data_IF_014626487865
#
_entry.id   IF_014626487865
#
_cell.length_a   1.000
_cell.length_b   1.000
_cell.length_c   1.000
_cell.angle_alpha   90.00
_cell.angle_beta   90.00
_cell.angle_gamma   90.00
#
_symmetry.space_group_name_H-M   'P 1'
#
loop_
_entity.id
_entity.type
_entity.pdbx_description
1 polymer ?
#
# COMPACT_ATOMS: atom_id res chain seq x y z
N UNK A 1 -17.01 -37.47 -5.69
CA UNK A 1 -17.27 -36.42 -6.20
C UNK A 1 -15.61 -35.40 -6.26
N UNK A 2 -15.43 -34.95 -7.37
CA UNK A 2 -14.54 -34.15 -7.24
C UNK A 2 -14.92 -32.85 -6.55
N UNK A 3 -13.88 -32.16 -5.87
CA UNK A 3 -14.37 -31.45 -4.76
C UNK A 3 -13.65 -30.02 -6.11
N UNK A 4 -15.29 -28.98 -5.91
CA UNK A 4 -14.63 -27.39 -6.88
C UNK A 4 -14.15 -27.55 -6.25
N UNK A 5 -12.82 -26.70 -6.69
CA UNK A 5 -11.78 -25.85 -6.58
C UNK A 5 -12.28 -24.36 -6.45
N UNK A 6 -11.72 -23.98 -5.25
CA UNK A 6 -12.20 -22.33 -4.81
C UNK A 6 -11.22 -21.80 -3.95
N UNK A 7 -10.91 -20.59 -3.08
CA UNK A 7 -9.88 -19.53 -3.14
C UNK A 7 -10.22 -19.10 -1.52
N UNK A 8 -9.46 -18.87 -0.49
CA UNK A 8 -10.11 -18.20 0.67
C UNK A 8 -11.03 -17.01 0.70
N UNK A 9 -11.80 -16.62 1.49
CA UNK A 9 -13.00 -15.83 1.68
C UNK A 9 -11.80 -14.54 2.28
N UNK A 10 -12.26 -13.73 0.90
CA UNK A 10 -11.66 -12.03 0.97
C UNK A 10 -10.01 -12.49 0.42
N UNK A 11 -9.24 -13.40 -0.35
CA UNK A 11 -8.35 -12.85 -0.94
C UNK A 11 -8.32 -13.23 -2.18
N UNK A 12 -7.98 -13.27 -3.58
CA UNK A 12 -8.19 -12.82 -4.76
C UNK A 12 -6.65 -13.29 -5.92
N UNK A 13 -7.07 -13.90 -6.75
CA UNK A 13 -6.13 -14.57 -7.86
C UNK A 13 -5.72 -13.17 -8.97
N UNK A 14 -5.13 -13.01 -9.46
CA UNK A 14 -5.20 -11.89 -10.05
C UNK A 14 -4.35 -12.29 -11.76
N UNK A 15 -5.44 -12.18 -12.54
CA UNK A 15 -4.85 -13.03 -14.12
C UNK A 15 -3.63 -11.81 -14.62
N UNK A 16 -3.35 -12.10 -15.66
CA UNK A 16 -2.00 -11.65 -16.39
C UNK A 16 -2.15 -10.28 -16.38
N UNK A 17 -3.38 -9.47 -17.26
CA UNK A 17 -3.67 -8.17 -17.22
C UNK A 17 -4.19 -7.44 -16.43
N UNK A 18 -4.31 -7.81 -14.81
CA UNK A 18 -4.35 -7.02 -13.44
C UNK A 18 -3.03 -7.27 -13.03
N UNK A 19 -1.60 -8.01 -13.17
CA UNK A 19 -0.60 -8.45 -12.67
C UNK A 19 -0.26 -7.25 -13.26
N UNK A 20 -0.04 -7.30 -14.93
CA UNK A 20 0.32 -6.04 -15.01
C UNK A 20 -0.07 -4.17 -14.82
N UNK A 21 -1.14 -3.92 -14.35
CA UNK A 21 -1.57 -3.03 -13.86
C UNK A 21 -1.40 -2.94 -12.58
N UNK A 22 -1.04 -3.78 -11.81
CA UNK A 22 -0.66 -4.17 -10.47
C UNK A 22 1.03 -3.50 -10.36
N UNK A 23 1.83 -3.77 -11.24
CA UNK A 23 3.33 -3.83 -11.45
C UNK A 23 3.44 -2.24 -11.88
N UNK A 24 2.16 -1.98 -12.50
CA UNK A 24 2.36 -0.47 -13.28
C UNK A 24 2.64 0.62 -11.52
N UNK A 25 1.80 0.17 -10.59
CA UNK A 25 1.03 1.07 -9.37
C UNK A 25 3.17 0.44 -8.73
N UNK A 26 2.85 -0.72 -8.31
CA UNK A 26 4.43 -0.80 -7.53
C UNK A 26 5.74 -0.22 -8.35
N UNK A 27 5.61 -0.58 -9.83
CA UNK A 27 6.78 0.13 -10.18
C UNK A 27 7.14 1.98 -9.85
N UNK A 28 5.79 2.54 -10.23
CA UNK A 28 5.68 3.75 -9.91
C UNK A 28 6.06 4.03 -8.53
N UNK A 29 5.60 3.67 -7.85
CA UNK A 29 6.05 4.08 -6.46
C UNK A 29 7.46 3.89 -5.89
N UNK A 30 8.00 2.32 -6.41
CA UNK A 30 9.39 2.02 -6.38
C UNK A 30 10.31 3.21 -6.97
N UNK A 31 9.82 3.40 -8.56
CA UNK A 31 10.42 4.86 -8.82
C UNK A 31 10.79 6.19 -7.83
N UNK A 32 9.83 6.50 -7.52
CA UNK A 32 9.63 7.45 -6.52
C UNK A 32 10.67 7.14 -5.46
N UNK A 33 10.36 6.23 -4.57
CA UNK A 33 11.19 5.92 -3.10
C UNK A 33 12.52 6.15 -3.48
N UNK A 34 13.10 5.18 -4.62
CA UNK A 34 14.19 5.52 -5.28
C UNK A 34 14.96 6.64 -5.21
N UNK A 35 14.37 8.00 -6.31
CA UNK A 35 14.30 9.10 -6.43
C UNK A 35 14.90 9.96 -4.59
N UNK A 36 14.22 9.41 -3.59
CA UNK A 36 14.42 10.23 -2.18
C UNK A 36 15.41 9.25 -1.36
N UNK A 37 16.06 8.18 -2.05
CA UNK A 37 17.45 7.33 -2.03
C UNK A 37 16.71 6.42 -0.99
N UNK A 38 15.39 6.04 -0.82
CA UNK A 38 14.90 4.41 -0.05
C UNK A 38 15.75 3.62 -0.48
N UNK A 39 16.01 2.52 0.02
CA UNK A 39 16.51 1.46 -0.08
C UNK A 39 15.48 0.49 0.58
N UNK A 40 15.64 -0.51 -1.04
CA UNK A 40 14.45 -2.14 -0.46
C UNK A 40 15.01 -2.89 0.40
N UNK A 41 14.00 -3.56 1.42
CA UNK A 41 14.55 -4.38 2.19
C UNK A 41 13.27 -5.33 1.91
N UNK A 42 13.42 -6.81 2.43
CA UNK A 42 11.91 -7.51 2.65
C UNK A 42 12.27 -8.37 3.89
N UNK A 43 11.06 -8.79 4.47
CA UNK A 43 10.99 -9.24 5.84
C UNK A 43 10.23 -10.09 5.72
N UNK A 44 10.23 -11.64 6.52
CA UNK A 44 9.42 -12.66 6.07
C UNK A 44 8.20 -12.82 6.41
N UNK A 45 7.28 -13.00 5.56
CA UNK A 45 5.71 -13.26 5.62
C UNK A 45 5.09 -13.73 7.14
N UNK A 46 5.81 -14.86 7.85
CA UNK A 46 5.40 -15.39 9.19
C UNK A 46 6.55 -14.60 10.01
N UNK A 47 5.72 -14.12 10.97
CA UNK A 47 6.66 -13.82 12.27
C UNK A 47 6.84 -14.57 13.36
N UNK A 48 7.74 -14.75 14.70
CA UNK A 48 6.79 -15.07 15.77
C UNK A 48 5.55 -14.28 16.19
N UNK A 49 5.23 -15.43 16.77
CA UNK A 49 3.60 -14.44 17.32
C UNK A 49 4.05 -14.13 18.58
N UNK A 50 5.02 -13.73 19.37
CA UNK A 50 5.19 -12.66 20.57
C UNK A 50 5.99 -11.50 19.74
N UNK A 51 6.22 -11.55 18.81
CA UNK A 51 6.83 -10.31 17.65
C UNK A 51 5.06 -9.60 17.61
N UNK A 52 4.40 -10.49 17.16
CA UNK A 52 3.11 -9.56 16.87
C UNK A 52 1.50 -8.89 17.44
N UNK A 53 1.72 -9.91 18.66
CA UNK A 53 0.60 -9.80 19.94
C UNK A 53 1.20 -8.83 20.77
N UNK A 54 0.42 -7.74 21.28
CA UNK A 54 0.47 -6.94 21.82
C UNK A 54 0.83 -5.60 21.37
N UNK A 55 0.97 -5.53 19.94
CA UNK A 55 1.33 -4.05 19.34
C UNK A 55 0.38 -3.23 18.74
N UNK A 56 -0.93 -4.06 18.27
CA UNK A 56 -1.86 -3.33 17.48
C UNK A 56 -3.06 -3.30 18.31
N UNK A 57 -2.84 -3.06 19.70
CA UNK A 57 -4.42 -3.43 20.94
C UNK A 57 -5.10 -4.57 20.72
N UNK A 58 -6.23 -4.66 21.15
CA UNK A 58 -7.34 -5.97 21.43
C UNK A 58 -7.58 -5.92 20.29
N UNK A 59 -8.02 -4.78 19.45
CA UNK A 59 -8.52 -5.33 18.05
C UNK A 59 -8.16 -5.77 17.00
N UNK A 60 -6.62 -5.34 17.14
CA UNK A 60 -5.70 -5.62 15.85
C UNK A 60 -4.98 -6.81 16.31
N UNK A 61 -5.11 -7.89 17.44
CA UNK A 61 -4.96 -8.70 18.03
C UNK A 61 -5.80 -9.93 17.65
N UNK A 62 -7.32 -9.42 17.69
CA UNK A 62 -8.00 -10.55 17.25
C UNK A 62 -7.92 -10.84 15.64
N UNK A 63 -7.30 -9.66 15.11
CA UNK A 63 -6.99 -9.56 13.67
C UNK A 63 -5.74 -10.34 12.98
N UNK A 64 -5.06 -11.05 14.06
CA UNK A 64 -4.13 -11.68 13.17
C UNK A 64 -4.30 -13.16 13.20
N UNK A 65 -3.69 -13.71 11.41
CA UNK A 65 -3.87 -15.02 11.30
C UNK A 65 -2.75 -16.04 12.12
N UNK A 66 -3.32 -16.59 12.99
CA UNK A 66 -2.35 -17.34 13.53
C UNK A 66 -1.91 -18.59 13.07
N UNK A 67 -0.69 -19.37 13.09
CA UNK A 67 -0.70 -20.45 11.95
C UNK A 67 -0.21 -21.68 13.37
N UNK A 68 -1.13 -22.67 13.09
CA UNK A 68 -1.14 -23.63 13.88
C UNK A 68 0.39 -24.59 13.54
N UNK A 69 1.33 -24.60 14.74
CA UNK A 69 1.94 -25.62 14.71
C UNK A 69 2.32 -26.56 14.23
N UNK A 70 3.85 -26.99 13.19
CA UNK A 70 3.46 -28.08 12.59
C UNK A 70 3.91 -29.73 13.37
N UNK A 71 3.40 -30.87 12.40
CA UNK A 71 3.86 -32.18 13.51
C UNK A 71 2.51 -32.11 14.45
N UNK A 72 2.82 -32.77 15.91
CA UNK A 72 1.75 -33.16 16.96
C UNK A 72 1.89 -31.95 17.50
N UNK A 73 0.92 -30.83 17.24
CA UNK A 73 0.68 -29.57 17.86
C UNK A 73 -0.07 -29.82 19.07
N UNK A 74 -0.85 -30.80 19.49
CA UNK A 74 -1.73 -31.33 20.79
C UNK A 74 -0.81 -31.93 21.19
N UNK A 75 0.80 -31.86 21.28
CA UNK A 75 1.49 -32.48 22.25
C UNK A 75 1.99 -31.40 23.31
N UNK A 76 1.95 -32.25 24.68
CA UNK A 76 1.87 -31.02 26.01
C UNK A 76 0.22 -30.62 26.02
N UNK A 77 -0.07 -30.77 25.67
CA UNK A 77 -2.07 -30.40 25.99
C UNK A 77 -2.60 -31.09 26.18
N UNK A 78 -3.69 -31.14 27.35
CA UNK A 78 -4.41 -31.73 28.43
C UNK A 78 -5.97 -31.28 27.60
N UNK A 79 -6.93 -32.77 27.86
CA UNK A 79 -8.44 -32.37 27.63
C UNK A 79 -8.74 -31.87 28.35
N UNK A 80 -8.55 -31.07 29.73
CA UNK A 80 -8.44 -30.53 30.68
C UNK A 80 -8.16 -28.53 30.22
N UNK A 81 -7.20 -28.80 30.09
CA UNK A 81 -6.67 -27.39 29.40
C UNK A 81 -7.08 -26.91 28.11
N UNK A 82 -7.81 -27.81 27.50
CA UNK A 82 -8.43 -27.45 26.15
C UNK A 82 -9.73 -26.85 26.81
N UNK A 83 -10.23 -27.68 27.90
CA UNK A 83 -11.85 -27.03 28.44
C UNK A 83 -11.93 -25.81 29.28
N UNK A 84 -10.84 -25.56 30.03
CA UNK A 84 -10.50 -24.72 30.76
C UNK A 84 -9.35 -23.42 30.05
N UNK A 85 -9.17 -23.41 29.07
CA UNK A 85 -8.32 -22.56 28.69
C UNK A 85 -9.18 -21.31 27.78
N UNK A 86 -8.14 -20.30 28.03
CA UNK A 86 -9.36 -18.92 27.32
C UNK A 86 -9.27 -19.24 25.59
N UNK A 87 -10.01 -18.80 24.81
CA UNK A 87 -9.73 -18.97 23.08
C UNK A 87 -7.56 -18.35 22.90
N UNK A 88 -7.81 -17.04 24.04
CA UNK A 88 -6.61 -16.74 23.55
C UNK A 88 -5.29 -17.19 24.07
N UNK A 89 -5.17 -18.58 25.21
CA UNK A 89 -4.34 -18.94 26.12
C UNK A 89 -4.32 -20.09 24.98
N UNK A 90 -5.51 -20.93 24.95
CA UNK A 90 -5.33 -21.83 23.74
C UNK A 90 -4.04 -21.81 22.44
N UNK A 91 -4.68 -20.63 21.94
CA UNK A 91 -4.06 -20.05 20.57
C UNK A 91 -2.49 -19.92 21.13
N UNK A 92 -1.74 -19.14 21.62
CA UNK A 92 -0.72 -19.33 22.16
C UNK A 92 0.23 -20.34 22.27
N UNK A 93 -0.61 -21.52 22.53
CA UNK A 93 0.23 -23.01 23.33
C UNK A 93 0.05 -23.28 22.03
N UNK A 94 -0.98 -23.32 21.08
CA UNK A 94 -0.89 -24.48 19.72
C UNK A 94 -0.69 -23.31 18.44
N UNK A 95 -0.19 -21.84 18.52
CA UNK A 95 0.53 -21.12 17.25
C UNK A 95 1.64 -20.31 17.98
N UNK A 96 2.75 -20.64 17.74
CA UNK A 96 3.99 -20.08 17.86
C UNK A 96 4.40 -19.03 17.19
N UNK A 97 3.65 -18.82 15.77
CA UNK A 97 4.11 -17.81 14.42
C UNK A 97 2.40 -17.73 13.96
N UNK A 98 2.40 -16.49 13.63
CA UNK A 98 1.42 -16.18 12.64
C UNK A 98 1.84 -15.10 11.50
N UNK A 99 1.10 -14.86 10.50
CA UNK A 99 1.24 -13.87 9.64
C UNK A 99 1.47 -12.50 9.78
N UNK A 100 2.03 -11.93 9.02
CA UNK A 100 2.36 -10.38 9.82
C UNK A 100 1.27 -9.27 9.22
N UNK A 101 1.04 -8.88 9.67
CA UNK A 101 -0.67 -7.66 10.19
C UNK A 101 -0.32 -6.41 9.33
N UNK A 102 1.17 -6.15 9.78
CA UNK A 102 1.67 -5.04 8.55
C UNK A 102 3.23 -4.98 8.30
N UNK A 103 3.66 -3.96 8.01
CA UNK A 103 4.97 -4.18 7.86
C UNK A 103 6.13 -3.18 8.72
N UNK A 104 5.75 -2.79 9.09
CA UNK A 104 6.07 -1.95 10.35
C UNK A 104 6.66 -2.30 11.51
N UNK A 105 6.08 -3.41 12.30
CA UNK A 105 6.05 -4.18 13.25
C UNK A 105 7.58 -5.09 13.14
N UNK A 106 7.16 -5.66 12.07
CA UNK A 106 8.09 -6.72 11.44
C UNK A 106 9.55 -5.69 11.19
N UNK A 107 9.26 -4.74 10.62
CA UNK A 107 10.31 -3.75 10.39
C UNK A 107 11.59 -2.95 11.71
N UNK A 108 10.79 -2.78 12.51
CA UNK A 108 11.05 -2.47 13.88
C UNK A 108 11.97 -3.70 14.68
N UNK A 109 11.41 -5.27 14.64
CA UNK A 109 12.43 -6.18 14.76
C UNK A 109 13.73 -6.67 13.61
N UNK A 110 13.75 -6.07 12.49
CA UNK A 110 14.65 -6.29 11.61
C UNK A 110 15.96 -5.17 11.91
N UNK A 111 15.34 -3.82 12.15
CA UNK A 111 16.11 -2.57 13.00
C UNK A 111 16.79 -3.18 13.45
N UNK A 112 16.04 -3.69 15.25
CA UNK A 112 17.11 -4.64 16.22
C UNK A 112 17.76 -4.98 16.59
N UNK A 113 17.67 -6.35 15.01
CA UNK A 113 18.23 -7.10 14.92
C UNK A 113 19.92 -6.96 14.20
N UNK A 114 19.48 -5.60 13.27
CA UNK A 114 20.64 -5.34 12.41
C UNK A 114 20.78 -4.46 12.53
N UNK A 115 20.99 -3.51 13.93
CA UNK A 115 21.35 -2.52 14.38
C UNK A 115 22.89 -2.50 13.63
N UNK A 116 23.83 -3.17 14.32
CA UNK A 116 25.33 -3.03 14.13
C UNK A 116 25.51 -3.01 12.30
N UNK A 117 24.90 -2.88 11.84
CA UNK A 117 24.99 -3.09 10.04
C UNK A 117 24.24 -2.20 8.88
N UNK A 118 23.48 -1.22 9.64
CA UNK A 118 22.98 -0.32 9.54
C UNK A 118 23.44 1.00 9.78
N UNK A 119 23.31 1.98 8.81
CA UNK A 119 23.68 3.46 9.19
C UNK A 119 22.47 3.92 9.27
N UNK A 120 22.89 4.62 10.45
CA UNK A 120 21.42 6.12 10.42
C UNK A 120 21.87 7.23 10.32
N UNK A 121 21.17 8.06 9.80
CA UNK A 121 19.41 7.40 9.47
C UNK A 121 19.30 6.46 8.46
N UNK A 122 18.35 5.87 8.56
CA UNK A 122 18.28 4.73 7.48
C UNK A 122 16.90 4.53 7.25
N UNK A 123 16.93 5.26 5.47
CA UNK A 123 15.57 5.24 4.55
C UNK A 123 15.61 3.84 3.98
N UNK A 124 14.50 3.09 4.35
CA UNK A 124 13.67 1.83 4.07
C UNK A 124 12.71 2.06 3.21
N UNK A 125 12.41 0.99 1.72
CA UNK A 125 10.90 0.56 1.75
C UNK A 125 10.79 -0.76 1.55
N UNK A 126 9.21 -1.33 1.61
CA UNK A 126 8.81 -2.93 1.46
C UNK A 126 7.92 -2.43 0.19
N UNK A 127 8.07 -3.47 -0.28
CA UNK A 127 6.58 -4.05 -1.08
C UNK A 127 5.94 -5.17 -1.05
N UNK A 128 5.13 -5.62 -0.23
CA UNK A 128 4.68 -7.27 0.57
C UNK A 128 3.98 -7.39 0.82
N UNK A 129 2.91 -8.73 0.62
CA UNK A 129 1.57 -8.69 1.15
C UNK A 129 1.90 -8.49 3.07
N UNK A 130 0.29 -8.64 2.82
CA UNK A 130 -0.21 -8.31 4.70
C UNK A 130 -1.02 -9.13 5.00
N UNK A 131 -1.97 -9.76 5.78
CA UNK A 131 -3.11 -10.22 6.39
C UNK A 131 -3.44 -9.91 7.54
N UNK A 132 -4.97 -9.48 7.16
CA UNK A 132 -5.99 -9.31 8.54
C UNK A 132 -6.81 -10.10 8.07
N UNK A 133 -7.46 -10.59 9.43
CA UNK A 133 -8.80 -11.29 9.46
C UNK A 133 -9.85 -9.92 9.29
N UNK A 134 -10.01 -9.21 8.35
CA UNK A 134 -11.38 -8.24 8.97
C UNK A 134 -12.11 -9.10 8.30
N UNK A 135 -13.39 -8.39 8.26
CA UNK A 135 -14.57 -8.78 7.40
C UNK A 135 -14.69 -8.35 6.01
N UNK A 136 -14.53 -9.40 4.94
CA UNK A 136 -14.36 -9.04 3.83
C UNK A 136 -15.34 -8.24 2.68
N UNK A 137 -14.96 -7.16 2.72
CA UNK A 137 -15.77 -6.18 1.70
C UNK A 137 -14.65 -4.89 0.38
N UNK A 138 -15.45 -4.40 -0.43
CA UNK A 138 -15.28 -3.36 -1.60
C UNK A 138 -14.19 -2.32 -0.46
N UNK A 139 -12.24 -3.12 -0.84
CA UNK A 139 -11.92 -1.47 -0.82
C UNK A 139 -10.94 -2.58 0.53
N UNK A 140 -11.77 -3.71 1.16
CA UNK A 140 -10.96 -4.38 2.62
C UNK A 140 -10.53 -5.81 2.22
N UNK A 141 -9.60 -6.34 2.07
CA UNK A 141 -9.19 -7.53 1.85
C UNK A 141 -8.48 -8.62 3.04
N UNK A 142 -8.09 -9.66 3.07
CA UNK A 142 -7.69 -10.30 4.00
C UNK A 142 -6.34 -10.60 3.72
N UNK A 143 -5.81 -10.54 2.39
CA UNK A 143 -4.70 -10.47 1.65
C UNK A 143 -4.36 -9.14 0.78
N UNK A 144 -3.53 -8.24 1.00
CA UNK A 144 -3.38 -7.06 0.26
C UNK A 144 -2.18 -6.71 0.76
N UNK A 145 -1.36 -5.82 -0.77
CA UNK A 145 -0.20 -5.28 -0.42
C UNK A 145 -0.08 -3.84 0.03
N UNK A 146 1.13 -3.97 1.00
CA UNK A 146 1.60 -2.61 1.71
C UNK A 146 2.68 -2.39 0.58
N UNK A 147 2.63 -0.50 0.31
CA UNK A 147 4.05 -0.55 0.17
C UNK A 147 4.59 0.81 1.12
N UNK A 148 5.21 0.58 1.83
CA UNK A 148 6.01 1.07 2.96
C UNK A 148 7.24 1.78 2.76
N UNK A 149 7.38 3.21 3.10
CA UNK A 149 8.44 3.78 3.30
C UNK A 149 8.64 4.90 4.47
N UNK A 150 9.65 4.17 5.97
CA UNK A 150 10.15 4.42 6.74
C UNK A 150 11.35 5.29 6.82
N UNK A 151 11.76 6.11 7.77
CA UNK A 151 12.93 6.39 8.25
C UNK A 151 13.06 5.95 9.77
N UNK A 152 14.26 5.84 10.08
CA UNK A 152 14.35 5.07 11.59
C UNK A 152 15.67 5.79 11.86
N UNK A 153 15.92 6.31 13.06
CA UNK A 153 17.10 7.09 13.65
C UNK A 153 17.54 8.40 13.44
N UNK A 154 16.38 9.38 13.19
CA UNK A 154 16.32 11.00 12.74
C UNK A 154 14.74 10.98 13.24
N UNK A 155 14.82 11.97 13.85
CA UNK A 155 13.48 12.83 14.89
C UNK A 155 13.17 13.86 14.27
N UNK A 156 13.86 14.47 13.10
CA UNK A 156 14.04 15.60 12.09
C UNK A 156 12.59 15.34 11.33
N UNK A 157 12.23 16.80 11.28
CA UNK A 157 10.80 16.69 10.96
C UNK A 157 10.73 16.77 9.19
N UNK A 158 11.97 16.79 9.00
CA UNK A 158 12.22 16.83 7.43
C UNK A 158 12.06 15.83 6.73
N UNK A 159 11.72 14.60 7.58
CA UNK A 159 11.62 13.37 6.81
C UNK A 159 10.06 13.07 6.90
N UNK A 160 8.89 14.01 7.50
CA UNK A 160 7.72 14.27 7.76
C UNK A 160 7.44 14.95 6.09
N UNK A 161 8.11 16.09 5.72
CA UNK A 161 8.10 16.89 4.61
C UNK A 161 8.71 15.73 3.12
N UNK A 162 9.95 15.38 3.13
CA UNK A 162 10.15 14.54 2.49
C UNK A 162 8.95 13.16 2.13
N UNK A 163 8.39 12.61 2.86
CA UNK A 163 7.23 11.91 3.06
C UNK A 163 6.09 12.65 2.36
N UNK A 164 6.09 13.62 2.80
CA UNK A 164 4.25 14.02 2.10
C UNK A 164 4.64 14.47 0.79
N UNK A 165 5.93 15.03 0.11
CA UNK A 165 6.47 14.89 -1.18
C UNK A 165 6.85 13.53 -1.88
N UNK A 166 6.77 12.63 -1.67
CA UNK A 166 6.87 11.55 -2.19
C UNK A 166 5.34 10.84 -2.33
N UNK A 167 4.22 11.08 -1.37
CA UNK A 167 2.98 11.12 -1.62
C UNK A 167 2.26 12.11 -2.55
N UNK A 168 2.62 13.04 -2.52
CA UNK A 168 2.36 13.97 -4.06
C UNK A 168 2.84 13.95 -4.97
N UNK A 169 4.20 12.86 -5.41
CA UNK A 169 4.44 12.75 -6.35
C UNK A 169 4.32 11.53 -6.97
N UNK A 170 3.82 10.11 -6.01
CA UNK A 170 3.14 9.01 -6.40
C UNK A 170 1.76 9.68 -7.01
N UNK A 171 0.98 10.02 -5.89
CA UNK A 171 -0.30 10.58 -7.09
C UNK A 171 -0.32 10.97 -8.29
N UNK A 172 0.66 12.18 -8.34
CA UNK A 172 0.58 13.15 -9.88
C UNK A 172 1.17 11.83 -10.60
N UNK A 173 2.00 11.26 -10.70
CA UNK A 173 2.64 10.11 -11.46
C UNK A 173 0.93 9.64 -11.96
N UNK A 174 0.52 8.90 -10.75
CA UNK A 174 -0.82 7.83 -11.24
C UNK A 174 -1.57 8.78 -11.20
N UNK A 175 -2.14 10.28 -12.13
CA UNK A 175 -3.14 10.90 -12.51
C UNK A 175 -3.89 10.93 -11.23
N UNK A 176 -3.85 10.71 -9.85
CA UNK A 176 -5.28 10.59 -8.85
C UNK A 176 -4.90 11.53 -8.12
N UNK A 177 -6.11 12.88 -8.43
CA UNK A 177 -6.24 13.37 -6.98
C UNK A 177 -6.50 13.12 -5.76
N UNK A 178 -5.93 13.98 -4.76
CA UNK A 178 -6.01 13.52 -3.30
C UNK A 178 -5.78 14.48 -2.76
N UNK A 179 -6.26 14.75 -1.20
CA UNK A 179 -6.30 15.77 -0.29
C UNK A 179 -5.50 14.66 0.94
N UNK A 180 -4.09 15.61 1.22
CA UNK A 180 -3.28 15.08 1.99
C UNK A 180 -3.78 15.44 3.56
N UNK A 181 -4.13 14.56 4.55
CA UNK A 181 -4.60 15.20 6.00
C UNK A 181 -3.15 15.01 6.89
N UNK A 182 -3.17 15.89 7.65
CA UNK A 182 -1.81 15.70 8.28
C UNK A 182 -2.59 16.05 9.91
N UNK A 183 -2.46 15.88 10.98
CA UNK A 183 -2.70 15.99 12.10
C UNK A 183 -1.41 15.41 13.66
N UNK A 184 -1.18 15.55 14.61
CA UNK A 184 -0.33 15.44 15.72
C UNK A 184 -1.29 14.58 16.62
N UNK A 185 -0.44 13.48 17.47
CA UNK A 185 -0.53 12.83 18.77
C UNK A 185 -0.79 14.05 19.68
N UNK A 186 -0.03 14.84 19.61
CA UNK A 186 0.72 16.06 20.90
C UNK A 186 -0.48 16.56 20.61
N UNK A 187 -0.90 17.08 20.02
CA UNK A 187 -2.46 17.88 19.49
C UNK A 187 -3.45 17.81 20.46
N UNK A 188 -3.62 16.22 19.59
CA UNK A 188 -4.39 15.62 20.39
C UNK A 188 -4.85 15.23 21.68
N UNK A 189 -3.35 14.72 22.45
CA UNK A 189 -3.23 14.57 23.88
C UNK A 189 -3.39 16.01 24.26
N UNK A 190 -3.03 17.31 23.85
CA UNK A 190 -3.14 18.33 24.63
C UNK A 190 -4.96 18.73 24.70
N UNK A 191 -5.01 18.98 23.44
CA UNK A 191 -7.02 18.79 23.74
C UNK A 191 -7.84 18.28 24.60
N UNK A 192 -7.08 16.69 25.22
CA UNK A 192 -7.67 16.30 26.28
C UNK A 192 -6.94 16.50 27.69
N UNK A 193 -6.01 17.20 27.60
CA UNK A 193 -5.17 18.10 28.29
C UNK A 193 -6.28 19.27 28.98
N UNK A 194 -6.27 20.54 27.96
CA UNK A 194 -7.41 21.52 28.12
C UNK A 194 -8.74 21.29 29.06
N UNK A 195 -9.43 20.10 28.35
CA UNK A 195 -10.75 19.31 29.00
C UNK A 195 -10.88 18.98 29.96
N UNK A 196 -9.27 18.70 30.91
CA UNK A 196 -9.63 18.12 31.94
C UNK A 196 -9.67 16.20 32.00
N UNK A 197 -9.32 15.87 30.97
CA UNK A 197 -9.98 14.48 30.59
C UNK A 197 -8.60 13.56 30.09
N UNK A 198 -7.05 13.49 30.36
CA UNK A 198 -5.64 13.00 29.89
C UNK A 198 -6.56 11.43 29.60
N UNK A 199 -6.78 10.60 30.77
CA UNK A 199 -7.15 9.49 30.25
C UNK A 199 -7.75 8.95 29.01
N UNK A 200 -9.01 9.66 29.07
CA UNK A 200 -10.13 9.86 28.46
C UNK A 200 -9.98 9.97 26.59
N UNK A 201 -8.25 9.78 26.52
CA UNK A 201 -7.70 10.75 24.78
C UNK A 201 -8.73 9.77 24.07
N UNK A 202 -8.54 8.57 24.51
CA UNK A 202 -8.70 7.09 23.28
C UNK A 202 -10.26 7.64 22.93
N UNK A 203 -11.43 7.66 23.74
CA UNK A 203 -12.91 8.09 23.40
C UNK A 203 -12.74 9.13 23.17
N UNK A 204 -11.81 9.99 23.16
CA UNK A 204 -12.19 11.46 22.38
C UNK A 204 -11.92 11.19 21.07
N UNK A 205 -10.66 10.70 20.56
CA UNK A 205 -10.00 10.47 19.35
C UNK A 205 -11.17 9.71 18.23
N UNK A 206 -11.80 8.25 19.23
CA UNK A 206 -12.62 7.44 18.70
C UNK A 206 -13.76 8.34 18.43
N UNK A 207 -14.73 9.32 19.53
CA UNK A 207 -15.95 10.05 18.54
C UNK A 207 -15.59 11.03 17.92
N UNK A 208 -14.28 11.87 17.80
CA UNK A 208 -14.37 12.88 16.50
C UNK A 208 -13.92 12.11 15.42
N UNK A 209 -13.21 11.00 15.30
CA UNK A 209 -13.04 10.40 14.05
C UNK A 209 -14.12 9.81 13.33
N UNK A 210 -15.34 10.24 14.03
CA UNK A 210 -16.91 10.22 13.70
C UNK A 210 -17.77 11.20 12.77
N UNK A 211 -16.76 12.08 13.61
CA UNK A 211 -17.76 13.46 13.30
C UNK A 211 -18.47 13.84 11.74
N UNK A 212 -17.50 13.41 10.66
CA UNK A 212 -17.64 13.55 9.25
C UNK A 212 -19.15 12.43 9.15
N UNK A 213 -19.24 11.22 9.40
CA UNK A 213 -20.18 10.39 9.15
C UNK A 213 -21.43 10.61 10.17
N UNK A 214 -21.62 10.42 11.22
CA UNK A 214 -22.87 10.89 12.49
C UNK A 214 -22.90 12.28 12.49
N UNK A 215 -22.15 13.25 12.39
CA UNK A 215 -22.24 14.84 13.04
C UNK A 215 -22.22 15.54 13.97
N UNK A 216 -22.46 16.49 14.36
CA UNK A 216 -21.87 16.92 15.79
C UNK A 216 -22.49 16.28 16.97
N UNK A 217 -24.01 16.68 16.70
CA UNK A 217 -24.39 16.44 17.69
C UNK A 217 -24.59 15.05 18.26
N UNK A 218 -24.40 13.77 17.46
CA UNK A 218 -24.33 12.23 17.99
C UNK A 218 -22.73 12.34 18.55
N UNK A 219 -21.97 13.15 17.86
CA UNK A 219 -20.62 13.75 18.42
C UNK A 219 -20.33 13.77 19.82
N UNK A 220 -21.04 14.59 20.40
CA UNK A 220 -21.50 15.41 21.18
C UNK A 220 -22.24 14.47 22.74
N UNK A 221 -23.10 13.83 22.14
CA UNK A 221 -24.13 12.18 22.39
C UNK A 221 -23.09 11.46 23.18
N UNK A 222 -22.05 10.80 22.07
CA UNK A 222 -20.88 9.76 22.50
C UNK A 222 -20.06 10.27 23.22
N UNK A 223 -20.01 11.47 23.33
CA UNK A 223 -18.62 11.98 24.03
C UNK A 223 -18.87 12.28 25.57
N UNK A 224 -20.11 13.16 25.74
CA UNK A 224 -20.96 12.72 26.92
C UNK A 224 -21.30 11.35 27.34
N UNK A 225 -21.55 10.61 27.16
CA UNK A 225 -21.86 8.86 26.89
C UNK A 225 -20.44 8.36 27.63
N UNK A 226 -19.32 8.89 27.36
CA UNK A 226 -18.17 8.14 27.26
C UNK A 226 -17.83 9.22 28.93
N UNK A 227 -18.25 10.08 29.29
CA UNK A 227 -18.36 10.54 30.55
C UNK A 227 -17.64 11.38 30.73
N UNK A 228 -17.66 12.51 29.68
CA UNK A 228 -16.77 14.07 29.89
C UNK A 228 -18.07 14.95 30.15
N UNK A 229 -18.11 15.64 30.88
CA UNK A 229 -18.73 16.53 31.14
C UNK A 229 -19.26 17.65 29.93
N UNK A 230 -20.42 18.01 30.45
CA UNK A 230 -21.39 19.33 29.82
C UNK A 230 -20.06 20.30 29.29
N UNK A 231 -19.36 20.78 30.13
CA UNK A 231 -18.30 21.92 30.01
C UNK A 231 -16.74 21.24 29.41
N UNK A 232 -16.71 20.13 29.25
CA UNK A 232 -15.13 19.52 28.53
C UNK A 232 -16.02 19.72 27.27
N UNK A 233 -17.19 19.04 26.77
CA UNK A 233 -17.87 19.20 25.41
C UNK A 233 -17.49 20.30 24.55
N UNK A 234 -18.47 21.18 25.68
CA UNK A 234 -18.64 22.72 25.09
C UNK A 234 -16.72 23.37 25.22
N UNK A 235 -16.05 23.15 25.46
CA UNK A 235 -14.77 23.43 25.33
C UNK A 235 -13.96 22.79 24.15
N UNK A 236 -14.57 21.40 23.52
CA UNK A 236 -14.02 21.30 22.25
C UNK A 236 -14.90 21.50 20.99
N UNK A 237 -15.94 22.36 21.02
CA UNK A 237 -16.95 23.08 20.20
C UNK A 237 -15.58 23.63 19.07
N UNK A 238 -15.11 24.61 19.25
CA UNK A 238 -14.33 25.22 18.69
C UNK A 238 -13.57 24.87 17.57
N UNK A 239 -13.09 23.52 18.38
CA UNK A 239 -11.91 22.38 17.80
C UNK A 239 -12.64 21.46 17.05
N UNK A 240 -14.10 20.80 16.97
CA UNK A 240 -14.66 20.15 15.84
C UNK A 240 -15.15 20.70 14.95
N UNK A 241 -15.85 22.16 15.28
CA UNK A 241 -16.39 23.37 14.39
C UNK A 241 -15.34 23.94 13.48
N UNK A 242 -13.97 23.89 13.63
CA UNK A 242 -12.79 24.59 13.18
C UNK A 242 -12.80 24.25 11.45
N UNK A 243 -12.96 25.71 10.99
CA UNK A 243 -12.77 25.69 9.18
C UNK A 243 -11.71 26.97 8.96
N UNK A 244 -11.57 27.01 7.59
CA UNK A 244 -10.69 27.92 7.12
C UNK A 244 -9.12 27.46 6.41
N UNK A 245 -8.43 28.31 6.56
CA UNK A 245 -6.82 27.75 5.86
C UNK A 245 -6.20 27.48 6.80
N UNK A 246 -5.09 26.38 6.75
CA UNK A 246 -3.85 25.92 7.77
C UNK A 246 -3.56 27.15 8.63
N UNK A 247 -3.19 28.20 7.78
CA UNK A 247 -2.80 29.41 8.86
C UNK A 247 -3.77 29.37 9.82
N UNK A 248 -5.27 29.61 9.93
CA UNK A 248 -5.85 29.93 10.76
C UNK A 248 -6.42 29.43 11.66
N UNK A 249 -6.09 27.94 11.46
CA UNK A 249 -6.70 26.53 11.94
C UNK A 249 -5.24 26.61 12.95
N UNK A 250 -4.13 27.09 12.75
CA UNK A 250 -2.98 26.79 13.52
C UNK A 250 -2.58 28.15 14.38
N UNK A 251 -3.40 29.19 14.57
CA UNK A 251 -3.50 30.10 14.68
C UNK A 251 -4.14 30.00 16.50
N UNK A 252 -5.54 29.50 15.43
CA UNK A 252 -6.64 28.82 16.55
C UNK A 252 -6.12 27.54 17.06
N UNK A 253 -5.22 26.75 17.09
CA UNK A 253 -5.00 25.68 17.78
C UNK A 253 -3.73 26.19 18.89
N UNK A 254 -3.15 27.44 18.76
CA UNK A 254 -2.04 27.81 19.51
C UNK A 254 -3.00 28.78 20.70
N UNK A 255 -3.62 29.40 20.50
CA UNK A 255 -4.89 30.11 20.95
C UNK A 255 -5.72 28.93 22.09
N UNK A 256 -5.90 27.62 21.60
CA UNK A 256 -6.75 26.76 22.40
C UNK A 256 -5.75 26.60 23.31
N UNK A 257 -4.71 25.71 22.60
CA UNK A 257 -3.91 25.00 23.18
C UNK A 257 -2.90 25.94 23.90
N UNK A 258 -3.09 27.15 24.71
CA UNK A 258 -1.79 27.68 25.28
C UNK A 258 -1.37 27.59 26.62
N UNK A 259 -2.24 26.71 27.25
CA UNK A 259 -2.21 26.02 28.77
C UNK A 259 -1.75 24.40 28.13
N UNK A 260 -1.33 24.23 27.59
CA UNK A 260 -0.71 22.97 27.18
C UNK A 260 0.74 22.53 26.51
N UNK A 261 1.94 22.19 27.48
CA UNK A 261 3.28 22.37 26.36
C UNK A 261 3.31 21.17 25.31
N UNK A 262 3.02 19.90 25.40
CA UNK A 262 2.47 19.07 24.72
C UNK A 262 1.99 19.32 23.39
N UNK A 263 0.72 19.95 23.66
CA UNK A 263 -0.36 20.47 22.64
C UNK A 263 0.57 21.77 22.07
N UNK A 264 0.86 22.65 22.69
CA UNK A 264 1.68 23.35 21.67
C UNK A 264 2.95 22.57 20.80
N UNK A 265 3.46 21.99 20.99
CA UNK A 265 4.60 21.19 20.66
C UNK A 265 4.45 20.35 19.38
N UNK A 266 2.97 19.77 19.66
CA UNK A 266 2.58 19.34 18.45
C UNK A 266 2.09 20.21 17.27
N UNK A 267 1.53 21.25 17.54
CA UNK A 267 1.09 23.04 16.83
C UNK A 267 2.60 23.13 15.74
N UNK A 268 3.05 23.23 16.94
CA UNK A 268 4.80 23.67 16.02
C UNK A 268 5.38 22.79 15.49
N UNK A 269 5.35 21.81 15.55
CA UNK A 269 5.83 20.34 14.83
C UNK A 269 4.78 20.44 13.11
N UNK A 270 3.24 20.60 13.38
CA UNK A 270 2.34 20.36 12.00
C UNK A 270 3.12 21.72 11.22
N UNK A 271 2.64 23.27 11.85
CA UNK A 271 3.25 24.33 11.48
C UNK A 271 4.64 23.97 10.63
N UNK A 272 5.42 23.80 11.10
CA UNK A 272 6.73 23.83 10.44
C UNK A 272 6.82 22.63 9.22
N UNK A 273 6.11 21.83 9.34
CA UNK A 273 5.91 20.84 8.17
C UNK A 273 5.14 21.55 6.65
N UNK A 274 4.33 22.15 7.33
CA UNK A 274 3.26 22.90 6.14
C UNK A 274 4.35 23.76 5.72
N UNK A 275 4.80 24.65 6.78
CA UNK A 275 5.72 26.09 6.18
C UNK A 275 6.48 25.04 5.07
N UNK A 276 7.26 24.10 5.54
CA UNK A 276 8.12 23.74 4.47
C UNK A 276 8.20 22.95 3.47
N UNK A 277 6.89 22.70 3.27
CA UNK A 277 6.22 22.44 2.05
C UNK A 277 5.37 23.35 1.23
N UNK A 278 5.89 24.63 1.74
CA UNK A 278 4.88 26.01 0.94
C UNK A 278 6.46 26.11 -0.03
N UNK A 279 5.61 26.49 -1.38
CA UNK A 279 6.30 27.01 -2.96
C UNK A 279 7.46 25.37 -3.02
N UNK A 280 7.38 24.34 -2.36
CA UNK A 280 7.81 23.15 -2.56
C UNK A 280 7.16 22.44 -4.23
N UNK A 281 6.30 22.86 -4.53
CA UNK A 281 5.42 22.81 -6.00
C UNK A 281 4.50 21.38 -5.68
N UNK A 282 3.90 21.58 -4.49
CA UNK A 282 3.04 20.09 -4.39
C UNK A 282 1.82 20.88 -5.41
N UNK A 283 1.41 19.45 -6.04
CA UNK A 283 -0.15 19.42 -6.97
C UNK A 283 -1.14 19.01 -6.66
N UNK A 284 -1.15 17.97 -5.57
CA UNK A 284 -2.57 17.56 -4.08
C UNK A 284 -2.29 18.55 -3.24
N UNK A 285 -3.76 19.01 -2.30
CA UNK A 285 -3.90 19.45 -1.41
C UNK A 285 -3.67 18.89 -0.52
N UNK A 286 -2.70 19.72 0.63
CA UNK A 286 -1.96 19.67 1.84
C UNK A 286 -2.91 20.31 3.19
N UNK A 287 -3.82 20.03 4.45
CA UNK A 287 -4.91 20.17 5.41
C UNK A 287 -4.16 19.94 6.37
N UNK A 288 -4.21 20.49 7.25
CA UNK A 288 -4.55 20.31 8.95
C UNK A 288 -5.83 19.83 9.29
N UNK A 289 -5.95 18.23 9.71
CA UNK A 289 -7.11 18.33 9.90
C UNK A 289 -7.79 17.16 11.69
N UNK A 290 -8.30 17.90 12.27
CA UNK A 290 -8.03 17.83 13.57
C UNK A 290 -8.87 16.73 13.67
N UNK A 291 -9.58 15.97 12.76
CA UNK A 291 -10.65 15.12 12.66
C UNK A 291 -10.03 13.74 12.49
N UNK A 292 -8.65 13.97 12.27
CA UNK A 292 -7.95 12.84 11.87
C UNK A 292 -7.10 12.69 13.23
N UNK A 293 -7.95 10.99 13.28
CA UNK A 293 -7.54 10.71 15.25
C UNK A 293 -7.29 9.57 14.93
N UNK A 294 -7.80 8.83 14.28
CA UNK A 294 -7.19 7.10 14.05
C UNK A 294 -5.56 6.87 13.36
N UNK A 295 -5.28 6.17 13.91
CA UNK A 295 -4.03 5.39 13.58
C UNK A 295 -3.67 4.12 14.50
N UNK A 296 -2.79 3.58 14.29
CA UNK A 296 -2.30 2.23 15.47
C UNK A 296 -1.58 3.10 16.59
N UNK A 297 -1.51 2.15 17.67
CA UNK A 297 -1.60 2.80 19.05
C UNK A 297 -0.21 3.35 19.13
N UNK A 298 0.89 3.29 18.32
CA UNK A 298 2.64 2.98 18.29
C UNK A 298 2.69 4.78 17.58
N UNK A 299 1.71 5.58 17.21
CA UNK A 299 2.40 7.03 16.52
C UNK A 299 2.15 7.74 17.75
N UNK A 300 3.18 8.92 17.76
CA UNK A 300 3.34 9.75 18.73
C UNK A 300 3.64 11.42 18.43
N UNK A 301 3.36 11.18 17.05
CA UNK A 301 3.87 12.70 16.40
C UNK A 301 3.05 12.58 15.68
N UNK A 302 3.51 13.18 14.49
CA UNK A 302 2.47 13.85 13.17
C UNK A 302 1.87 12.18 12.76
N UNK A 303 0.82 12.62 12.47
CA UNK A 303 0.08 11.21 11.23
C UNK A 303 -0.33 11.57 10.00
N UNK A 304 -0.99 10.87 8.94
CA UNK A 304 -1.13 11.15 7.70
C UNK A 304 -1.98 10.36 7.25
N UNK A 305 -2.81 10.86 6.66
CA UNK A 305 -4.21 10.10 5.44
C UNK A 305 -4.27 10.62 4.31
N UNK A 306 -4.06 9.89 3.88
CA UNK A 306 -4.58 10.24 2.28
C UNK A 306 -5.78 9.68 1.65
N UNK A 307 -6.85 10.91 1.08
CA UNK A 307 -8.33 10.41 0.27
C UNK A 307 -8.12 10.94 -0.48
N UNK A 308 -8.59 9.76 -1.79
CA UNK A 308 -8.74 10.02 -3.02
C UNK A 308 -10.07 11.26 -2.97
N UNK A 309 -10.16 12.08 -4.08
CA UNK A 309 -10.65 13.18 -4.22
C UNK A 309 -12.03 12.87 -5.01
N UNK A 310 -12.06 12.09 -6.07
CA UNK A 310 -12.69 11.78 -7.10
C UNK A 310 -13.41 10.17 -7.12
N UNK A 311 -13.21 9.36 -5.83
CA UNK A 311 -13.83 8.16 -5.36
C UNK A 311 -14.34 8.04 -4.15
N UNK A 312 -15.38 7.52 -3.83
CA UNK A 312 -15.50 7.41 -2.40
C UNK A 312 -14.89 6.26 -1.92
N UNK A 313 -14.31 6.21 -1.75
CA UNK A 313 -13.35 5.30 -0.97
C UNK A 313 -12.60 5.63 -0.17
N UNK A 314 -12.27 4.55 1.45
CA UNK A 314 -11.53 4.94 2.44
C UNK A 314 -9.72 5.53 2.27
N UNK A 315 -9.06 5.80 3.19
CA UNK A 315 -7.88 6.25 3.22
C UNK A 315 -6.97 5.29 2.06
N UNK A 316 -6.26 5.92 1.26
CA UNK A 316 -5.65 4.65 0.18
C UNK A 316 -4.39 4.93 0.39
N UNK A 317 -4.07 6.31 1.28
CA UNK A 317 -2.38 6.04 2.05
C UNK A 317 -2.62 6.47 3.68
N UNK A 318 -1.90 5.94 4.61
CA UNK A 318 -1.54 6.26 5.83
C UNK A 318 -0.38 6.30 6.50
N UNK A 319 -0.13 7.22 7.40
CA UNK A 319 1.33 6.75 8.18
C UNK A 319 1.53 7.60 9.12
N UNK A 320 2.83 7.89 9.92
CA UNK A 320 3.02 8.81 11.07
C UNK A 320 4.36 8.58 11.77
N UNK A 321 4.27 9.59 12.63
CA UNK A 321 6.10 9.12 13.71
C UNK A 321 5.42 8.33 14.73
N UNK A 322 6.58 7.45 14.86
CA UNK A 322 6.76 6.08 16.16
C UNK A 322 8.25 6.67 17.00
N UNK A 323 7.92 6.90 18.16
CA UNK A 323 9.45 7.17 18.71
C UNK A 323 10.10 6.09 19.30
N UNK A 324 9.19 4.70 19.70
CA UNK A 324 9.10 4.20 20.50
C UNK A 324 9.04 2.47 20.50
N UNK A 325 8.97 2.37 19.13
CA UNK A 325 8.56 0.98 18.47
C UNK A 325 9.72 0.00 18.21
N UNK A 326 10.63 0.12 18.38
CA UNK A 326 12.41 -0.24 18.64
C UNK A 326 12.45 -1.01 19.96
N UNK A 327 11.52 -0.04 21.12
CA UNK A 327 11.67 -0.38 22.61
C UNK A 327 11.17 -1.55 22.75
N UNK A 328 10.02 -1.98 21.75
CA UNK A 328 9.51 -3.11 22.24
C UNK A 328 10.42 -4.31 22.49
N UNK A 329 11.33 -3.98 21.30
CA UNK A 329 12.68 -5.51 21.15
C UNK A 329 13.75 -4.97 21.47
N UNK A 330 13.63 -3.97 22.55
CA UNK A 330 14.85 -3.81 23.30
C UNK A 330 15.82 -3.00 23.03
N UNK A 331 15.42 -2.26 21.83
CA UNK A 331 16.31 -0.64 21.49
C UNK A 331 15.22 0.44 21.87
N UNK A 332 15.05 1.22 22.74
CA UNK A 332 14.42 2.00 23.26
C UNK A 332 15.32 3.75 22.55
N UNK A 333 14.44 4.82 22.20
CA UNK A 333 14.63 5.87 22.16
C UNK A 333 15.25 5.94 20.83
N UNK A 334 14.80 4.94 19.48
CA UNK A 334 14.45 5.01 18.19
C UNK A 334 13.90 5.91 17.32
N UNK A 335 13.64 6.94 17.28
CA UNK A 335 12.90 7.72 16.43
C UNK A 335 12.84 7.19 14.74
N UNK A 336 11.33 6.89 14.16
CA UNK A 336 10.79 6.55 13.27
C UNK A 336 9.96 7.01 12.85
N UNK A 337 9.29 7.36 11.42
CA UNK A 337 8.05 8.01 10.73
C UNK A 337 8.38 7.46 9.53
N UNK A 338 6.96 6.67 9.01
CA UNK A 338 7.10 5.89 7.52
C UNK A 338 5.35 6.39 7.36
N UNK A 339 5.10 5.92 5.72
CA UNK A 339 3.96 5.87 5.33
C UNK A 339 3.74 4.48 4.72
N UNK A 340 2.69 4.43 4.19
CA UNK A 340 1.91 2.98 3.96
C UNK A 340 0.77 3.60 2.63
N UNK A 341 0.87 3.52 1.29
CA UNK A 341 -0.05 3.27 0.15
C UNK A 341 -0.33 1.83 0.15
N UNK A 342 -1.65 1.79 0.27
CA UNK A 342 -3.22 0.68 -0.23
C UNK A 342 -3.10 0.05 -1.29
N UNK A 343 -1.98 -0.37 -1.70
CA UNK A 343 -1.88 -0.39 -3.53
C UNK A 343 -3.01 -1.27 -3.62
N UNK A 344 -3.79 -2.01 -3.13
CA UNK A 344 -5.14 -2.39 -3.59
C UNK A 344 -6.31 -1.78 -3.72
N UNK A 345 -6.19 -0.52 -2.97
CA UNK A 345 -7.18 0.22 -3.00
C UNK A 345 -6.85 1.60 -4.31
N UNK A 346 -5.65 1.81 -4.53
CA UNK A 346 -5.04 2.77 -5.64
C UNK A 346 -5.54 1.83 -6.61
N UNK A 347 -5.33 0.88 -7.31
CA UNK A 347 -5.89 -0.28 -8.16
C UNK A 347 -7.55 0.05 -8.00
N UNK A 348 -8.06 0.05 -7.41
CA UNK A 348 -9.83 0.40 -7.49
C UNK A 348 -10.15 1.79 -7.78
N UNK A 349 -9.01 2.75 -7.05
CA UNK A 349 -9.65 3.97 -7.70
C UNK A 349 -9.12 4.25 -9.56
N UNK A 350 -7.90 3.76 -9.47
CA UNK A 350 -6.85 3.56 -11.06
C UNK A 350 -8.33 2.91 -12.36
N UNK A 351 -8.68 1.86 -11.65
CA UNK A 351 -9.79 0.77 -12.20
C UNK A 351 -11.11 1.78 -12.41
N UNK A 352 -11.68 2.26 -11.06
CA UNK A 352 -13.48 3.46 -11.21
C UNK A 352 -13.10 4.67 -12.06
N UNK A 353 -11.94 5.10 -12.03
CA UNK A 353 -11.74 6.45 -12.74
C UNK A 353 -11.22 5.96 -14.09
N UNK A 354 -10.68 4.85 -14.49
CA UNK A 354 -10.19 4.20 -16.06
C UNK A 354 -8.50 5.39 -16.44
N UNK A 355 -8.26 5.11 -15.11
CA UNK A 355 -6.34 6.27 -15.61
C UNK A 355 -5.63 4.91 -16.05
N UNK A 356 -5.37 4.14 -15.86
CA UNK A 356 -4.45 2.78 -16.30
C UNK A 356 -4.50 3.34 -17.76
N UNK A 357 -2.55 3.35 -18.18
CA UNK A 357 -2.98 3.67 -19.46
C UNK A 357 -2.81 1.83 -20.13
N UNK A 358 -3.17 2.37 -21.24
CA UNK A 358 -3.26 1.39 -22.28
C UNK A 358 -1.89 0.70 -22.36
N UNK A 359 -0.95 1.13 -22.22
CA UNK A 359 0.57 0.01 -22.41
C UNK A 359 0.47 -0.96 -21.08
N UNK A 360 -0.01 -0.33 -20.01
CA UNK A 360 -0.17 -1.45 -18.50
C UNK A 360 -1.00 -2.54 -19.12
N UNK A 361 -2.21 -2.86 -19.81
CA UNK A 361 -2.45 -3.90 -19.93
C UNK A 361 -1.99 -5.03 -21.16
N UNK A 362 -0.92 -4.50 -21.65
CA UNK A 362 -0.14 -4.53 -22.51
C UNK A 362 0.87 -5.23 -22.29
N UNK A 363 0.99 -6.24 -21.11
CA UNK A 363 2.71 -7.04 -20.64
C UNK A 363 2.42 -8.09 -21.26
N UNK A 364 2.17 -8.44 -22.36
CA UNK A 364 1.95 -9.77 -23.04
C UNK A 364 3.19 -9.83 -24.82
N UNK A 365 2.97 -10.64 -25.01
CA UNK A 365 3.39 -11.10 -26.69
C UNK A 365 3.30 -9.70 -27.55
N UNK A 366 4.33 -9.49 -27.91
CA UNK A 366 4.14 -8.07 -29.05
C UNK A 366 4.49 -8.53 -30.60
N UNK A 367 5.13 -9.55 -30.60
CA UNK A 367 4.92 -10.27 -31.95
C UNK A 367 4.57 -11.52 -31.86
N UNK A 368 3.99 -11.79 -32.54
CA UNK A 368 3.67 -13.77 -32.66
C UNK A 368 4.00 -13.75 -33.90
N UNK A 369 4.80 -15.30 -33.92
CA UNK A 369 5.23 -16.06 -35.23
C UNK A 369 4.10 -17.08 -35.52
N UNK A 370 3.67 -17.23 -36.64
CA UNK A 370 2.80 -18.16 -37.00
C UNK A 370 3.35 -19.32 -37.46
N UNK A 371 3.09 -20.56 -36.94
CA UNK A 371 3.75 -22.12 -37.20
C UNK A 371 3.00 -22.89 -38.34
N UNK A 372 3.79 -22.70 -39.62
CA UNK A 372 2.87 -23.57 -41.23
C UNK A 372 3.95 -24.61 -40.63
N UNK A 373 4.52 -25.31 -40.03
CA UNK A 373 5.67 -26.43 -40.22
C UNK A 373 6.67 -26.56 -39.19
N UNK A 374 7.81 -27.75 -39.27
CA UNK A 374 8.86 -27.73 -38.32
C UNK A 374 9.87 -26.71 -38.67
N UNK A 375 9.75 -26.99 -40.57
CA UNK A 375 10.58 -26.65 -41.03
C UNK A 375 10.69 -24.80 -40.71
N UNK A 376 9.67 -23.83 -40.75
CA UNK A 376 9.15 -23.01 -40.88
C UNK A 376 9.62 -22.45 -39.27
N UNK A 377 8.68 -23.15 -38.35
CA UNK A 377 9.14 -23.27 -37.32
C UNK A 377 10.25 -23.44 -36.33
N UNK A 378 11.51 -23.99 -36.86
CA UNK A 378 12.83 -23.79 -36.74
C UNK A 378 13.60 -22.33 -37.16
N UNK A 379 13.31 -21.97 -38.14
CA UNK A 379 13.28 -20.47 -38.93
C UNK A 379 12.56 -19.46 -38.13
N UNK A 380 11.34 -19.47 -37.34
CA UNK A 380 10.98 -18.61 -36.81
C UNK A 380 11.35 -18.15 -35.81
N UNK A 381 11.64 -19.43 -34.89
CA UNK A 381 12.60 -19.68 -33.73
C UNK A 381 13.91 -18.83 -33.73
N UNK A 382 14.76 -18.85 -34.71
CA UNK A 382 15.66 -17.72 -35.12
C UNK A 382 15.52 -16.36 -35.17
N UNK A 383 14.57 -16.23 -35.43
CA UNK A 383 13.76 -14.85 -36.04
C UNK A 383 13.28 -14.32 -34.48
N UNK A 384 12.48 -15.11 -33.68
CA UNK A 384 12.18 -14.91 -32.74
C UNK A 384 13.43 -14.37 -31.65
N UNK A 385 14.23 -15.18 -31.44
CA UNK A 385 15.90 -14.73 -30.63
C UNK A 385 15.96 -13.60 -30.76
N UNK A 386 16.79 -13.09 -32.33
CA UNK A 386 16.79 -11.98 -32.68
C UNK A 386 15.71 -11.01 -32.20
N UNK A 387 14.31 -11.05 -32.48
CA UNK A 387 13.54 -9.99 -31.81
C UNK A 387 13.39 -9.80 -30.35
N UNK A 388 14.14 -11.08 -29.23
CA UNK A 388 13.72 -11.18 -28.30
C UNK A 388 15.55 -10.41 -27.42
N UNK A 389 16.14 -10.48 -28.35
CA UNK A 389 17.75 -9.78 -28.13
C UNK A 389 17.44 -8.76 -28.60
N UNK A 390 16.54 -7.72 -28.94
CA UNK A 390 16.34 -6.61 -29.12
C UNK A 390 15.39 -5.74 -28.56
N UNK A 391 14.99 -6.57 -27.46
CA UNK A 391 13.97 -6.20 -26.16
C UNK A 391 12.53 -6.45 -26.79
N UNK A 392 12.21 -6.82 -27.84
CA UNK A 392 10.19 -7.54 -28.32
C UNK A 392 10.07 -8.60 -27.56
N UNK A 393 9.27 -8.87 -26.80
CA UNK A 393 8.17 -9.75 -26.15
C UNK A 393 7.81 -10.59 -27.29
N UNK A 394 8.11 -11.69 -28.08
CA UNK A 394 8.18 -12.50 -28.93
C UNK A 394 7.61 -13.93 -28.86
N UNK A 395 6.75 -14.89 -28.84
CA UNK A 395 6.22 -15.90 -29.35
C UNK A 395 6.25 -17.03 -30.45
N UNK A 396 6.74 -17.78 -30.89
CA UNK A 396 6.33 -18.56 -32.07
C UNK A 396 5.61 -19.54 -31.45
N UNK A 397 4.36 -19.85 -31.92
CA UNK A 397 3.14 -20.43 -31.60
C UNK A 397 3.41 -22.26 -32.11
N UNK A 398 3.49 -22.88 -30.90
CA UNK A 398 3.94 -24.11 -30.81
C UNK A 398 3.61 -25.64 -31.44
N UNK A 399 1.65 -25.08 -32.54
CA UNK A 399 1.66 -26.06 -32.55
C UNK A 399 1.72 -25.60 -33.80
N UNK A 400 1.61 -26.61 -35.37
CA UNK A 400 1.33 -26.77 -36.80
C UNK A 400 -0.50 -26.95 -36.69
N UNK A 401 -0.85 -25.95 -36.46
CA UNK A 401 -2.49 -25.62 -36.53
C UNK A 401 -2.98 -24.94 -37.44
N UNK A 402 -3.84 -25.08 -38.07
CA UNK A 402 -4.88 -24.02 -38.86
C UNK A 402 -4.44 -22.90 -38.44
N UNK A 403 -4.10 -21.82 -39.95
CA UNK A 403 -3.65 -20.50 -39.52
C UNK A 403 -4.87 -19.68 -38.94
N UNK A 404 -5.92 -20.07 -39.06
CA UNK A 404 -7.87 -19.37 -38.32
C UNK A 404 -7.19 -19.49 -36.76
N UNK A 405 -6.92 -21.42 -36.54
CA UNK A 405 -6.78 -21.30 -34.86
C UNK A 405 -5.83 -19.75 -34.15
N UNK A 406 -4.48 -20.61 -34.88
CA UNK A 406 -3.41 -19.49 -34.67
C UNK A 406 -3.76 -17.71 -34.38
N UNK A 407 -4.39 -17.71 -35.68
CA UNK A 407 -4.72 -15.42 -35.33
C UNK A 407 -5.96 -15.10 -34.42
N UNK A 408 -6.71 -16.38 -33.96
CA UNK A 408 -7.65 -16.32 -33.00
C UNK A 408 -6.44 -16.29 -31.67
N UNK A 409 -5.98 -17.14 -31.30
CA UNK A 409 -5.02 -16.89 -30.14
C UNK A 409 -4.35 -15.61 -30.09
N UNK A 410 -3.62 -14.96 -31.05
CA UNK A 410 -3.14 -13.41 -31.46
C UNK A 410 -4.12 -12.54 -31.21
N UNK A 411 -5.58 -12.64 -31.30
CA UNK A 411 -6.69 -11.53 -31.13
C UNK A 411 -6.88 -11.59 -29.66
N UNK A 412 -7.01 -13.04 -29.12
CA UNK A 412 -7.40 -13.35 -27.96
C UNK A 412 -6.43 -12.78 -26.61
N UNK A 413 -5.10 -12.62 -27.24
CA UNK A 413 -4.21 -11.87 -26.27
C UNK A 413 -3.61 -10.63 -26.67
N UNK A 414 -4.25 -9.97 -27.55
CA UNK A 414 -4.63 -8.80 -28.38
C UNK A 414 -2.93 -8.33 -28.91
N UNK A 415 -2.17 -9.60 -29.53
CA UNK A 415 -1.07 -9.46 -30.03
C UNK A 415 -1.27 -8.25 -30.71
N UNK A 416 -0.27 -7.48 -30.81
CA UNK A 416 -0.38 -5.80 -32.09
C UNK A 416 0.18 -6.44 -33.46
N UNK A 417 1.41 -7.62 -33.22
CA UNK A 417 1.83 -7.97 -34.29
C UNK A 417 2.25 -9.28 -34.86
N UNK A 418 1.60 -9.62 -35.94
CA UNK A 418 1.62 -11.14 -36.30
C UNK A 418 2.53 -11.46 -37.84
N UNK A 419 3.30 -12.08 -37.45
CA UNK A 419 4.65 -12.23 -38.19
C UNK A 419 4.28 -13.93 -39.03
N UNK A 420 4.04 -13.83 -40.60
CA UNK A 420 3.63 -15.09 -40.87
C UNK A 420 5.34 -15.22 -41.78
N UNK A 421 6.12 -16.51 -41.69
CA UNK A 421 7.00 -16.73 -43.07
C UNK A 421 7.04 -18.60 -43.20
N UNK A 422 6.46 -18.20 -44.53
CA UNK A 422 6.20 -19.44 -45.08
C UNK A 422 7.37 -19.85 -46.02
N UNK A 423 7.55 -20.51 -46.86
CA UNK A 423 8.40 -21.27 -47.83
C UNK A 423 9.46 -20.21 -48.56
N UNK A 424 7.99 -19.12 -49.20
CA UNK A 424 8.65 -18.20 -49.74
C UNK A 424 9.06 -17.30 -49.36
N UNK A 425 9.06 -16.48 -48.12
CA UNK A 425 9.53 -15.93 -47.33
C UNK A 425 11.22 -15.98 -46.76
N UNK A 426 11.14 -17.71 -46.27
CA UNK A 426 12.27 -18.40 -46.40
C UNK A 426 13.37 -18.22 -47.37
N UNK A 427 12.69 -18.38 -48.67
CA UNK A 427 13.76 -18.22 -50.16
C UNK A 427 13.86 -16.71 -50.18
N UNK A 428 13.31 -15.80 -49.72
CA UNK A 428 13.42 -14.56 -49.89
C UNK A 428 14.31 -13.83 -49.07
N UNK A 429 14.34 -14.17 -47.72
CA UNK A 429 15.24 -13.51 -46.26
C UNK A 429 13.74 -12.86 -45.75
N UNK A 430 12.69 -12.67 -46.49
CA UNK A 430 11.77 -11.97 -45.87
C UNK A 430 10.53 -12.54 -44.87
N UNK A 431 9.78 -11.26 -44.28
CA UNK A 431 8.50 -11.68 -43.09
C UNK A 431 7.63 -11.63 -43.40
N UNK A 432 6.47 -11.56 -43.44
CA UNK A 432 5.19 -11.10 -44.02
C UNK A 432 4.73 -10.29 -42.40
N UNK A 433 4.35 -9.29 -42.04
CA UNK A 433 4.39 -8.72 -41.20
C UNK A 433 2.98 -7.78 -41.02
N UNK A 434 1.82 -8.28 -40.22
CA UNK A 434 0.34 -8.02 -40.11
C UNK A 434 0.17 -7.51 -38.91
N UNK A 435 -0.09 -6.29 -38.85
CA UNK A 435 -0.38 -5.53 -38.18
C UNK A 435 -2.18 -5.56 -37.73
N UNK A 436 -1.92 -6.14 -36.19
CA UNK A 436 -3.34 -6.50 -35.78
C UNK A 436 -4.45 -5.53 -35.95
N UNK A 437 -4.35 -4.70 -35.51
CA UNK A 437 -5.01 -3.42 -35.37
C UNK A 437 -5.62 -2.65 -36.96
N UNK A 438 -5.01 -2.56 -37.87
CA UNK A 438 -5.38 -2.04 -38.71
C UNK A 438 -5.71 -3.51 -39.98
N UNK A 439 -5.02 -4.63 -39.89
CA UNK A 439 -5.45 -5.30 -40.56
C UNK A 439 -4.24 -5.36 -41.79
N UNK A 440 -3.16 -4.43 -41.57
CA UNK A 440 -2.64 -3.95 -43.00
C UNK A 440 -1.19 -5.39 -42.81
N UNK A 441 -0.73 -5.69 -44.52
CA UNK A 441 0.71 -6.70 -44.66
C UNK A 441 1.39 -5.79 -45.51
N UNK A 442 3.02 -5.99 -44.51
CA UNK A 442 3.58 -5.97 -45.99
C UNK A 442 4.89 -6.58 -45.39
N UNK A 443 5.78 -6.90 -46.73
CA UNK A 443 6.86 -7.83 -46.92
C UNK A 443 7.76 -6.93 -46.11
N UNK A 444 8.78 -7.42 -45.15
CA UNK A 444 9.69 -6.58 -44.71
C UNK A 444 10.87 -7.67 -43.99
N UNK A 445 12.05 -7.21 -44.15
CA UNK A 445 13.43 -7.81 -43.77
C UNK A 445 13.06 -8.03 -41.91
N UNK A 446 14.14 -9.18 -41.52
CA UNK A 446 13.93 -9.29 -39.92
C UNK A 446 14.59 -8.13 -39.40
N UNK A 447 15.62 -7.63 -40.10
CA UNK A 447 15.88 -5.99 -39.36
C UNK A 447 15.13 -4.35 -39.54
N UNK A 448 13.90 -4.64 -40.42
CA UNK A 448 12.94 -3.93 -39.97
C UNK A 448 11.96 -4.03 -39.68
N UNK A 449 11.52 -5.44 -39.15
CA UNK A 449 10.58 -6.01 -38.48
C UNK A 449 11.14 -5.39 -37.37
N UNK A 450 12.47 -6.02 -36.39
CA UNK A 450 12.52 -5.47 -34.98
C UNK A 450 12.78 -3.92 -35.25
N UNK A 451 12.63 -3.07 -36.07
CA UNK A 451 12.63 -1.94 -36.18
C UNK A 451 11.33 -1.23 -36.02
N UNK A 452 10.47 -1.91 -36.71
CA UNK A 452 8.90 -1.80 -36.66
C UNK A 452 8.07 -1.91 -35.51
N UNK A 453 8.70 -2.88 -34.66
CA UNK A 453 7.71 -3.52 -33.52
C UNK A 453 8.61 -3.29 -32.23
N UNK A 454 9.51 -2.55 -32.45
CA UNK A 454 10.22 -1.65 -31.29
C UNK A 454 9.04 -0.93 -30.40
#
# INVERSE_FOLDING_TARGET
MAQKPGIPKGTRDFGPNEMARRNYIFNTIREVYALYGFRQIETPAMENLGTLMGKYGEEGDKLLFKILNSGNFMNGITAQEIEEASPARLAAQLCDRGLRYDLTVPFARFVVQHREELQLPFKRFQIQPVWRADRPQKGRYREFYQCDADVVGSASLINEVELMQIVDEVFTRLNIRVAIKINNRKILSGIAEIIGAPEKITDITVAIDKLDKIGLDKVNEELQAGGLSAEAVEKLQPILQMSGSNEEKIATMRSVLAESETGLLGVDEVAFVLDALKGSGLRNVIELDLTLARGLNYYTGCIFEVKALDVQIGSITGGGRYDNLTGIFGLPGLSGVGISFGADRIYDVLEQLQLFPEASAMGGVRLLFINFGEREAAHCLRLAAEARRAGIATEVYPDSTKMKKQMSYANALQVPFVALVGETEMAEGTVTLKTMQTGEQQSVTPQQLIEIVK
#
